data_IF_249917752419
#
_entry.id   IF_249917752419
#
_cell.length_a   1.000
_cell.length_b   1.000
_cell.length_c   1.000
_cell.angle_alpha   90.00
_cell.angle_beta   90.00
_cell.angle_gamma   90.00
#
_symmetry.space_group_name_H-M   'P 1'
#
loop_
_entity.id
_entity.type
_entity.pdbx_description
1 polymer ?
#
# COMPACT_ATOMS: atom_id res chain seq x y z
N UNK A 1 7.41 -31.17 14.66
CA UNK A 1 8.54 -31.24 13.75
C UNK A 1 8.74 -32.41 13.32
N UNK A 2 10.04 -33.30 13.01
CA UNK A 2 10.23 -34.50 12.19
C UNK A 2 9.09 -35.07 11.40
N UNK A 3 8.08 -35.15 11.88
CA UNK A 3 6.83 -35.63 11.33
C UNK A 3 5.87 -34.73 10.53
N UNK A 4 5.46 -33.46 10.92
CA UNK A 4 5.10 -33.03 9.45
C UNK A 4 6.13 -32.48 8.35
N UNK A 5 7.17 -32.60 8.53
CA UNK A 5 7.90 -32.45 7.07
C UNK A 5 7.71 -33.58 6.29
N UNK A 6 7.82 -34.38 6.40
CA UNK A 6 7.31 -35.62 5.87
C UNK A 6 6.28 -35.95 5.06
N UNK A 7 5.21 -35.46 6.04
CA UNK A 7 3.61 -35.45 5.40
C UNK A 7 3.83 -34.35 4.41
N UNK A 8 4.68 -32.75 4.40
CA UNK A 8 4.57 -31.68 3.48
C UNK A 8 5.61 -32.80 2.04
N UNK A 9 6.06 -33.24 2.20
CA UNK A 9 6.91 -33.96 1.00
C UNK A 9 5.87 -34.62 0.25
N UNK A 10 5.48 -35.47 1.22
CA UNK A 10 4.56 -36.52 0.60
C UNK A 10 3.05 -35.67 -0.19
N UNK A 11 2.80 -34.71 0.02
CA UNK A 11 1.10 -33.75 -0.28
C UNK A 11 2.56 -33.49 -1.78
N UNK A 12 3.38 -32.28 -1.63
CA UNK A 12 3.68 -32.17 -2.75
C UNK A 12 4.23 -33.16 -4.30
N UNK A 13 4.57 -34.15 -3.58
CA UNK A 13 4.92 -35.24 -4.69
C UNK A 13 3.66 -36.00 -5.25
N UNK A 14 3.18 -35.39 -4.85
CA UNK A 14 1.35 -35.78 -4.89
C UNK A 14 0.46 -34.88 -5.96
N UNK A 15 0.61 -33.44 -5.61
CA UNK A 15 0.62 -32.41 -6.62
C UNK A 15 1.54 -32.50 -7.72
N UNK A 16 2.75 -32.85 -7.68
CA UNK A 16 3.79 -32.79 -8.74
C UNK A 16 3.18 -34.06 -10.54
N UNK A 17 2.68 -34.84 -9.30
CA UNK A 17 2.03 -35.79 -10.18
C UNK A 17 0.24 -35.94 -10.63
N UNK A 18 -0.57 -34.68 -10.30
CA UNK A 18 -1.24 -34.32 -10.86
C UNK A 18 -1.60 -33.17 -11.74
N UNK A 19 -0.66 -32.36 -11.56
CA UNK A 19 -0.52 -31.66 -13.01
C UNK A 19 1.08 -31.89 -14.31
N UNK A 20 -0.17 -32.21 -15.15
CA UNK A 20 0.41 -32.70 -16.08
C UNK A 20 0.36 -30.94 -16.95
N UNK A 21 1.39 -30.80 -17.80
CA UNK A 21 1.59 -29.93 -18.61
C UNK A 21 0.47 -29.76 -19.03
N UNK A 22 -0.07 -28.32 -20.18
CA UNK A 22 -0.66 -28.87 -21.60
C UNK A 22 -0.02 -28.84 -22.44
N UNK A 23 -0.59 -29.94 -23.28
CA UNK A 23 -0.13 -30.44 -24.29
C UNK A 23 0.19 -29.36 -25.27
N UNK A 24 0.99 -29.58 -26.34
CA UNK A 24 1.76 -28.80 -27.19
C UNK A 24 0.10 -28.40 -28.07
N UNK A 25 -0.85 -29.22 -28.45
CA UNK A 25 -2.13 -29.11 -29.14
C UNK A 25 -2.70 -27.80 -28.40
N UNK A 26 -3.13 -28.32 -26.75
CA UNK A 26 -3.68 -26.99 -26.27
C UNK A 26 -2.68 -25.83 -26.17
N UNK A 27 -1.21 -25.58 -26.23
CA UNK A 27 -0.93 -24.28 -26.80
C UNK A 27 -1.45 -23.88 -27.87
N UNK A 28 -1.66 -24.67 -28.87
CA UNK A 28 -1.53 -24.19 -30.26
C UNK A 28 -3.32 -23.66 -30.45
N UNK A 29 -4.03 -24.48 -29.79
CA UNK A 29 -5.53 -24.11 -29.76
C UNK A 29 -5.80 -22.67 -29.30
N UNK A 30 -4.57 -22.43 -28.16
CA UNK A 30 -5.05 -21.19 -27.37
C UNK A 30 -4.66 -20.04 -28.33
N UNK A 31 -3.61 -20.44 -28.86
CA UNK A 31 -3.00 -19.41 -29.99
C UNK A 31 -3.43 -19.05 -31.01
N UNK A 32 -4.60 -19.55 -31.71
CA UNK A 32 -5.57 -19.90 -32.50
C UNK A 32 -6.13 -18.54 -32.01
N UNK A 33 -6.93 -19.28 -30.82
CA UNK A 33 -8.53 -18.57 -30.34
C UNK A 33 -7.97 -17.01 -30.18
N UNK A 34 -6.41 -16.67 -29.57
CA UNK A 34 -6.01 -14.99 -29.50
C UNK A 34 -5.78 -14.58 -30.88
N UNK A 35 -5.68 -15.23 -31.87
CA UNK A 35 -5.63 -14.69 -33.26
C UNK A 35 -6.91 -14.14 -34.12
N UNK A 36 -7.54 -14.64 -33.55
CA UNK A 36 -9.22 -14.60 -34.54
C UNK A 36 -10.35 -13.16 -33.70
N UNK A 37 -9.59 -12.23 -32.95
CA UNK A 37 -10.65 -11.34 -32.37
C UNK A 37 -10.08 -9.97 -33.33
N UNK A 38 -11.97 -9.62 -34.35
CA UNK A 38 -11.87 -8.83 -35.08
C UNK A 38 -11.38 -7.67 -35.42
N UNK A 39 -10.39 -7.20 -35.89
CA UNK A 39 -9.61 -5.36 -36.08
C UNK A 39 -10.99 -4.87 -35.97
N UNK A 40 -11.02 -3.70 -34.97
CA UNK A 40 -11.82 -2.68 -34.68
C UNK A 40 -11.89 -1.80 -36.58
N UNK A 41 -12.87 -1.98 -37.08
CA UNK A 41 -12.55 -0.74 -38.47
C UNK A 41 -12.24 0.79 -38.17
N UNK A 42 -11.43 1.17 -39.15
CA UNK A 42 -11.26 3.16 -38.66
C UNK A 42 -12.45 3.32 -38.56
N UNK A 43 -12.19 4.45 -37.84
CA UNK A 43 -13.25 5.53 -38.24
C UNK A 43 -13.13 6.14 -39.22
N UNK A 44 -13.97 7.01 -39.97
CA UNK A 44 -14.03 7.99 -41.22
C UNK A 44 -13.53 9.64 -40.12
N UNK A 45 -12.06 9.93 -41.26
CA UNK A 45 -11.86 11.11 -40.58
C UNK A 45 -12.68 12.33 -41.22
N UNK A 46 -12.90 13.33 -40.68
CA UNK A 46 -13.14 14.79 -40.57
C UNK A 46 -12.51 15.39 -41.80
N UNK A 47 -12.79 16.36 -42.16
CA UNK A 47 -12.15 16.86 -43.71
C UNK A 47 -11.71 17.83 -43.69
N UNK A 48 -10.68 17.89 -44.20
CA UNK A 48 -9.41 18.53 -44.14
C UNK A 48 -9.60 20.10 -45.01
N UNK A 49 -9.48 21.35 -44.16
CA UNK A 49 -9.15 22.81 -44.67
C UNK A 49 -7.72 22.79 -45.15
N UNK A 50 -7.13 23.15 -45.94
CA UNK A 50 -5.90 23.15 -46.18
C UNK A 50 -6.01 24.92 -46.12
N UNK A 51 -5.24 26.00 -45.64
CA UNK A 51 -4.52 26.70 -46.93
C UNK A 51 -2.67 27.06 -47.03
N UNK A 52 -2.44 27.01 -48.09
CA UNK A 52 -1.11 27.10 -48.84
C UNK A 52 0.03 28.27 -47.94
N UNK A 53 0.67 27.87 -47.30
CA UNK A 53 1.99 29.09 -47.22
C UNK A 53 3.39 28.21 -47.11
N UNK A 54 3.98 27.03 -48.57
CA UNK A 54 4.66 28.13 -49.09
C UNK A 54 6.23 27.96 -48.02
N UNK A 55 7.08 26.95 -48.95
CA UNK A 55 8.24 26.63 -48.99
C UNK A 55 9.41 27.40 -47.61
N UNK A 56 10.11 26.32 -47.25
CA UNK A 56 11.69 27.08 -46.58
C UNK A 56 11.73 25.69 -45.65
N UNK A 57 12.32 24.66 -46.09
CA UNK A 57 12.81 23.52 -44.66
C UNK A 57 13.57 22.69 -45.71
N UNK A 58 14.32 22.61 -46.77
CA UNK A 58 15.05 21.57 -47.58
C UNK A 58 16.02 21.59 -46.69
N UNK A 59 16.78 22.45 -45.78
CA UNK A 59 18.30 21.62 -45.63
C UNK A 59 18.71 21.37 -44.48
N UNK A 60 17.72 21.11 -43.40
CA UNK A 60 17.86 20.81 -41.64
C UNK A 60 18.37 19.27 -41.75
N UNK A 61 17.47 18.66 -42.72
CA UNK A 61 16.95 17.59 -42.10
C UNK A 61 17.98 16.19 -42.67
N UNK A 62 19.42 16.38 -42.69
CA UNK A 62 20.54 15.66 -43.07
C UNK A 62 21.40 15.64 -42.24
N UNK A 63 21.68 17.02 -41.41
CA UNK A 63 22.66 16.78 -40.58
C UNK A 63 21.98 16.36 -39.26
N UNK A 64 20.86 16.05 -38.60
CA UNK A 64 20.38 15.76 -38.13
C UNK A 64 20.45 14.22 -37.88
N UNK A 65 20.53 13.25 -38.95
CA UNK A 65 20.93 11.73 -39.37
C UNK A 65 22.27 11.32 -39.16
N UNK A 66 23.06 12.43 -39.30
CA UNK A 66 24.59 11.41 -39.05
C UNK A 66 24.74 11.61 -37.93
N UNK A 67 24.46 12.60 -36.81
CA UNK A 67 24.91 12.93 -35.50
C UNK A 67 24.16 11.96 -34.42
N UNK A 68 22.80 10.77 -34.65
CA UNK A 68 22.61 10.39 -33.99
C UNK A 68 23.00 8.86 -35.11
N UNK A 69 23.88 8.36 -35.42
CA UNK A 69 24.71 6.79 -35.77
C UNK A 69 25.65 6.66 -35.30
N UNK A 70 26.50 7.95 -34.83
CA UNK A 70 27.74 7.70 -34.33
C UNK A 70 28.19 7.26 -32.65
N UNK A 71 26.52 7.77 -32.20
CA UNK A 71 26.67 7.85 -30.78
C UNK A 71 26.76 6.39 -29.74
N UNK A 72 26.32 5.06 -30.44
CA UNK A 72 26.12 4.17 -29.61
C UNK A 72 27.18 2.79 -30.43
N UNK A 73 28.53 3.48 -30.53
CA UNK A 73 29.28 2.42 -31.14
C UNK A 73 30.27 2.33 -30.53
N UNK A 74 31.09 2.26 -29.48
CA UNK A 74 32.37 2.84 -28.65
C UNK A 74 32.53 2.11 -27.64
N UNK A 75 31.28 1.65 -26.65
CA UNK A 75 31.42 1.39 -25.01
C UNK A 75 31.29 -0.11 -24.96
N UNK A 76 31.41 -0.95 -26.07
CA UNK A 76 31.55 -2.45 -26.45
C UNK A 76 32.57 -3.18 -25.60
N UNK A 77 33.69 -2.26 -25.87
CA UNK A 77 34.88 -2.65 -26.52
C UNK A 77 36.37 -3.36 -25.31
N UNK A 78 35.65 -2.95 -23.69
CA UNK A 78 36.51 -3.35 -22.54
C UNK A 78 35.63 -4.03 -21.61
N UNK A 79 35.48 -4.90 -21.68
CA UNK A 79 34.80 -5.93 -20.19
C UNK A 79 34.96 -7.82 -21.15
N UNK A 80 35.75 -8.38 -20.43
CA UNK A 80 35.58 -9.97 -20.67
C UNK A 80 34.17 -10.38 -19.49
N UNK A 81 33.40 -10.80 -20.93
CA UNK A 81 31.28 -11.59 -20.36
C UNK A 81 31.05 -10.86 -19.33
N UNK A 82 30.46 -9.89 -19.66
CA UNK A 82 28.91 -9.66 -18.45
C UNK A 82 28.15 -9.07 -19.48
N UNK A 83 26.81 -9.73 -19.77
CA UNK A 83 25.40 -9.03 -20.12
C UNK A 83 25.22 -7.70 -19.86
N UNK A 84 25.28 -6.76 -20.10
CA UNK A 84 25.02 -5.16 -20.03
C UNK A 84 23.47 -5.54 -20.45
N UNK A 85 22.68 -5.32 -19.18
CA UNK A 85 21.06 -5.41 -18.87
C UNK A 85 20.99 -4.23 -19.94
N UNK A 86 19.48 -4.13 -20.87
CA UNK A 86 19.39 -3.07 -21.70
C UNK A 86 19.33 -1.72 -20.88
N UNK A 87 19.36 -0.07 -21.29
CA UNK A 87 19.71 0.83 -20.92
C UNK A 87 18.46 1.02 -20.38
N UNK A 88 18.94 2.18 -19.10
CA UNK A 88 17.75 2.02 -17.61
C UNK A 88 16.49 2.84 -18.86
N UNK A 89 15.65 2.20 -18.96
CA UNK A 89 14.06 2.61 -19.45
C UNK A 89 13.23 2.72 -18.02
N UNK A 90 13.22 3.56 -17.07
CA UNK A 90 12.42 3.71 -16.38
C UNK A 90 13.13 3.78 -14.52
N UNK A 91 12.79 3.55 -13.67
CA UNK A 91 12.56 4.21 -11.98
C UNK A 91 13.81 2.86 -11.85
N UNK A 92 14.57 3.36 -10.73
CA UNK A 92 16.23 2.67 -10.47
C UNK A 92 17.11 3.95 -10.54
N UNK A 93 18.58 3.35 -11.02
CA UNK A 93 19.58 3.63 -10.60
C UNK A 93 20.35 3.88 -12.05
N UNK A 94 21.07 4.92 -12.53
CA UNK A 94 22.24 5.02 -12.92
C UNK A 94 23.50 4.18 -12.29
N UNK A 95 24.23 3.48 -13.16
CA UNK A 95 25.54 2.88 -12.87
C UNK A 95 26.48 4.21 -13.43
N UNK A 96 27.20 4.31 -11.83
CA UNK A 96 28.23 4.87 -11.75
C UNK A 96 29.63 4.78 -11.77
N UNK A 97 30.76 4.88 -12.43
CA UNK A 97 32.08 4.44 -12.21
C UNK A 97 32.21 3.36 -10.83
N UNK A 98 32.30 1.94 -11.38
CA UNK A 98 32.51 0.98 -10.46
C UNK A 98 31.71 0.95 -9.67
N UNK A 99 30.41 1.04 -10.08
CA UNK A 99 28.94 0.37 -9.74
C UNK A 99 28.22 -0.45 -10.37
N UNK A 100 27.79 -1.88 -10.02
CA UNK A 100 27.00 -2.69 -10.59
C UNK A 100 25.61 -2.37 -10.74
N UNK A 101 24.63 -2.16 -11.55
CA UNK A 101 23.19 -1.76 -11.16
C UNK A 101 22.32 -2.75 -11.72
N UNK A 102 21.52 -3.63 -11.04
CA UNK A 102 19.91 -4.42 -11.32
C UNK A 102 18.81 -3.79 -11.32
N UNK A 103 18.28 -3.93 -11.94
CA UNK A 103 16.59 -3.44 -12.09
C UNK A 103 15.51 -4.68 -12.63
N UNK A 104 14.83 -5.00 -11.44
CA UNK A 104 13.95 -6.03 -11.90
C UNK A 104 12.49 -5.43 -13.15
N UNK A 105 12.32 -4.60 -13.56
CA UNK A 105 11.71 -4.02 -14.46
C UNK A 105 10.72 -2.49 -13.94
N UNK A 106 10.29 -1.30 -15.06
CA UNK A 106 9.79 -0.35 -14.75
C UNK A 106 8.66 -0.42 -14.50
N UNK A 107 8.03 -1.36 -14.41
CA UNK A 107 6.02 -1.43 -13.60
C UNK A 107 5.92 -1.35 -12.41
N UNK A 108 6.65 -0.55 -11.56
CA UNK A 108 5.84 -0.69 -10.11
C UNK A 108 4.26 -0.32 -10.71
N UNK A 109 3.51 -1.25 -10.18
CA UNK A 109 2.27 -1.37 -9.56
C UNK A 109 1.67 -1.09 -8.51
N UNK A 110 0.17 -1.26 -7.85
CA UNK A 110 0.10 -0.95 -6.31
C UNK A 110 0.45 -2.80 -5.90
N UNK A 111 -0.34 -3.31 -7.01
CA UNK A 111 0.09 -5.01 -6.59
C UNK A 111 1.63 -5.46 -6.37
N UNK A 112 2.54 -4.84 -7.19
CA UNK A 112 4.04 -5.36 -7.33
C UNK A 112 4.83 -4.69 -7.38
N UNK A 113 5.68 -4.41 -6.32
CA UNK A 113 6.99 -2.81 -6.46
C UNK A 113 7.93 -3.30 -7.51
N UNK A 114 8.53 -2.26 -8.17
CA UNK A 114 9.48 -2.11 -8.80
C UNK A 114 11.25 -2.32 -7.54
N UNK A 115 11.86 -3.00 -7.91
CA UNK A 115 13.08 -3.15 -7.02
C UNK A 115 14.48 -2.88 -8.20
N UNK A 116 15.27 -1.69 -7.83
CA UNK A 116 16.43 -1.19 -8.18
C UNK A 116 17.40 -2.04 -6.94
N UNK A 117 19.24 -2.51 -7.41
CA UNK A 117 19.64 -2.75 -6.42
C UNK A 117 21.06 -2.34 -7.34
N UNK A 118 21.83 -1.25 -6.45
CA UNK A 118 22.97 -0.98 -6.55
C UNK A 118 23.74 -0.78 -6.01
N UNK A 119 25.50 -1.57 -6.17
CA UNK A 119 26.30 -2.18 -5.77
C UNK A 119 27.35 -1.51 -6.00
N UNK A 120 29.08 -1.56 -5.33
CA UNK A 120 30.51 -1.31 -5.83
C UNK A 120 30.82 -2.59 -5.68
N UNK A 121 30.18 -3.72 -5.32
CA UNK A 121 31.35 -4.99 -5.20
C UNK A 121 30.60 -5.63 -6.29
N UNK A 122 30.93 -7.09 -6.81
CA UNK A 122 30.49 -7.92 -7.76
C UNK A 122 29.39 -8.74 -6.62
N UNK A 123 28.01 -8.62 -7.42
CA UNK A 123 26.91 -9.77 -6.94
C UNK A 123 27.43 -10.95 -7.12
N UNK A 124 26.58 -11.59 -5.57
CA UNK A 124 27.13 -12.75 -5.68
C UNK A 124 26.05 -13.65 -7.13
N UNK A 125 26.25 -15.13 -6.96
CA UNK A 125 25.58 -15.30 -8.63
C UNK A 125 24.49 -16.08 -8.48
N UNK A 126 23.96 -16.19 -6.90
CA UNK A 126 22.96 -15.95 -6.54
C UNK A 126 21.68 -15.17 -6.09
N UNK A 127 22.37 -14.02 -6.24
CA UNK A 127 22.08 -12.80 -6.29
C UNK A 127 21.39 -11.62 -7.74
N UNK A 128 21.86 -12.74 -8.18
CA UNK A 128 21.53 -12.09 -9.85
C UNK A 128 20.34 -12.40 -10.69
N UNK A 129 20.18 -11.52 -11.61
CA UNK A 129 18.64 -10.73 -12.20
C UNK A 129 18.12 -11.69 -11.68
N UNK A 130 17.44 -13.31 -12.23
CA UNK A 130 16.73 -14.52 -11.79
C UNK A 130 16.78 -14.55 -10.07
N UNK A 131 17.66 -14.57 -9.28
CA UNK A 131 17.50 -14.87 -8.04
C UNK A 131 17.14 -13.71 -7.10
N UNK A 132 16.72 -12.31 -7.85
CA UNK A 132 16.42 -11.46 -7.12
C UNK A 132 15.26 -11.35 -7.19
N UNK A 133 14.37 -11.90 -8.11
CA UNK A 133 13.28 -11.65 -8.86
C UNK A 133 12.18 -12.65 -7.72
N UNK A 134 13.17 -13.82 -7.03
CA UNK A 134 12.17 -15.17 -6.92
C UNK A 134 12.39 -14.89 -4.93
N UNK A 135 13.32 -13.63 -4.27
CA UNK A 135 13.80 -13.66 -3.40
C UNK A 135 13.16 -12.43 -2.74
N UNK A 136 12.83 -12.12 -1.66
CA UNK A 136 12.21 -10.93 -0.58
C UNK A 136 12.81 -9.98 -1.31
N UNK A 137 13.78 -9.63 -2.35
CA UNK A 137 14.00 -8.41 -3.12
C UNK A 137 15.52 -8.03 -2.62
N UNK A 138 16.12 -8.69 -1.88
CA UNK A 138 17.42 -7.97 -1.30
C UNK A 138 18.18 -9.07 -1.32
N UNK A 139 19.75 -8.62 -1.83
CA UNK A 139 20.99 -9.54 -2.22
C UNK A 139 21.58 -10.26 -1.26
N UNK A 140 21.15 -11.45 -0.11
CA UNK A 140 21.46 -11.90 0.45
C UNK A 140 22.84 -12.49 1.01
N UNK A 141 22.98 -13.39 -0.18
CA UNK A 141 24.31 -13.93 -0.26
C UNK A 141 25.66 -12.95 -0.64
N UNK A 142 25.05 -11.31 -1.25
CA UNK A 142 26.49 -10.52 -1.48
C UNK A 142 26.16 -10.33 -0.15
N UNK A 143 25.48 -9.92 0.59
CA UNK A 143 24.91 -9.12 1.94
C UNK A 143 26.24 -9.87 3.26
N UNK A 144 25.74 -11.47 3.39
CA UNK A 144 26.61 -11.63 4.01
C UNK A 144 27.97 -11.84 3.90
N UNK A 145 28.65 -11.70 2.72
CA UNK A 145 30.12 -11.58 1.77
C UNK A 145 30.33 -9.81 1.99
N UNK A 146 29.55 -8.98 2.00
CA UNK A 146 29.85 -7.43 1.75
C UNK A 146 30.99 -7.48 2.77
N UNK A 147 32.29 -7.25 1.85
CA UNK A 147 33.51 -6.19 2.73
C UNK A 147 33.28 -4.91 3.16
N UNK A 148 34.03 -4.81 4.33
CA UNK A 148 34.00 -3.35 5.01
C UNK A 148 34.23 -2.00 4.38
N UNK A 149 34.82 -2.50 2.59
CA UNK A 149 34.34 -0.79 2.14
C UNK A 149 33.29 -0.79 0.68
N UNK A 150 32.21 -2.21 1.28
CA UNK A 150 31.37 -2.45 0.03
C UNK A 150 29.86 -1.59 0.53
N UNK A 151 29.58 -1.32 -0.42
CA UNK A 151 28.13 -1.10 -0.32
C UNK A 151 26.93 -1.42 -1.34
N UNK A 152 25.68 -1.67 -0.45
CA UNK A 152 24.79 -2.18 -1.61
C UNK A 152 23.60 -0.68 -0.91
N UNK A 153 22.78 -0.40 -2.31
CA UNK A 153 22.01 0.16 -1.97
C UNK A 153 20.55 -0.31 -2.23
N UNK A 154 19.53 -0.60 -1.85
CA UNK A 154 18.23 -1.09 -2.60
C UNK A 154 17.42 -0.92 -2.54
N UNK A 155 16.81 -0.01 -3.66
CA UNK A 155 15.59 1.06 -3.66
C UNK A 155 14.26 0.29 -4.36
N UNK A 156 13.13 -0.08 -3.11
CA UNK A 156 11.62 -0.69 -3.38
C UNK A 156 11.11 0.67 -3.89
N UNK A 157 10.47 0.83 -5.22
CA UNK A 157 9.18 1.90 -5.85
C UNK A 157 8.21 1.28 -5.78
N UNK A 158 7.07 2.12 -5.30
CA UNK A 158 5.64 1.57 -5.13
C UNK A 158 5.35 2.81 -5.76
N UNK A 159 3.92 2.69 -6.16
CA UNK A 159 3.05 3.60 -6.55
C UNK A 159 2.31 4.57 -5.49
N UNK A 160 2.35 5.54 -5.63
CA UNK A 160 1.21 6.36 -4.68
C UNK A 160 0.13 6.24 -5.00
N UNK A 161 -0.88 5.55 -3.93
CA UNK A 161 -2.33 5.30 -4.19
C UNK A 161 -2.68 6.92 -3.02
N UNK A 162 -3.39 7.49 -4.28
CA UNK A 162 -4.16 8.51 -3.91
C UNK A 162 -5.35 9.04 -2.82
N UNK A 163 -5.09 7.31 -2.43
CA UNK A 163 -6.26 6.84 -1.20
C UNK A 163 -5.93 6.65 0.32
N UNK A 164 -4.28 6.21 0.38
CA UNK A 164 -3.89 5.71 1.29
C UNK A 164 -2.97 6.94 2.77
N UNK A 165 -4.30 7.89 3.05
CA UNK A 165 -4.00 8.76 4.08
C UNK A 165 -2.85 8.64 5.20
N UNK A 166 -2.40 7.63 5.59
CA UNK A 166 -1.50 7.64 6.51
C UNK A 166 0.06 6.71 5.98
N UNK A 167 0.02 7.03 4.55
CA UNK A 167 1.21 6.76 3.87
C UNK A 167 2.13 7.90 3.47
N UNK A 168 1.54 9.03 3.53
CA UNK A 168 1.80 10.17 3.27
C UNK A 168 3.10 10.83 4.28
N UNK A 169 2.86 10.52 5.23
CA UNK A 169 4.04 10.71 6.87
C UNK A 169 4.84 9.63 6.67
N UNK A 170 4.66 8.50 6.55
CA UNK A 170 5.68 7.17 6.87
C UNK A 170 6.57 7.49 5.38
N UNK A 171 6.24 8.10 4.27
CA UNK A 171 6.96 8.99 3.11
C UNK A 171 6.85 9.94 2.92
N UNK A 172 7.89 10.95 3.53
CA UNK A 172 7.29 12.26 3.42
C UNK A 172 7.80 13.25 2.04
N UNK A 173 7.44 13.79 1.38
CA UNK A 173 7.52 14.31 -0.09
C UNK A 173 8.69 14.74 0.14
N UNK A 174 9.91 14.50 -1.19
CA UNK A 174 11.10 14.91 -1.49
C UNK A 174 11.44 15.08 -2.84
N UNK A 175 11.93 16.29 -3.06
CA UNK A 175 12.62 16.42 -4.26
C UNK A 175 14.46 15.55 -4.78
N UNK A 176 14.39 15.11 -5.58
CA UNK A 176 15.77 14.63 -6.28
C UNK A 176 16.54 15.66 -6.48
N UNK A 177 17.83 15.23 -5.76
CA UNK A 177 18.67 13.96 -5.17
C UNK A 177 18.10 13.74 -3.30
N UNK A 178 17.55 12.42 -3.01
CA UNK A 178 17.50 11.87 -1.70
C UNK A 178 19.38 12.02 -1.00
N UNK A 179 19.21 12.06 0.29
CA UNK A 179 20.18 12.18 1.12
C UNK A 179 20.14 11.16 2.04
N UNK A 180 21.63 10.40 1.80
CA UNK A 180 21.94 9.17 2.49
C UNK A 180 21.54 10.03 4.41
N UNK A 181 22.71 11.16 4.65
CA UNK A 181 21.90 11.31 5.83
C UNK A 181 20.60 11.69 6.67
N UNK A 182 19.67 11.64 5.34
CA UNK A 182 18.19 11.82 6.02
C UNK A 182 18.11 10.31 6.10
N UNK A 183 18.61 9.67 6.05
CA UNK A 183 18.36 7.94 6.55
C UNK A 183 18.09 7.43 8.03
N UNK A 184 17.42 6.70 8.55
CA UNK A 184 17.19 6.51 10.07
C UNK A 184 18.17 5.19 10.16
N UNK A 185 18.97 5.17 11.07
CA UNK A 185 20.38 4.18 11.34
C UNK A 185 19.41 2.91 12.22
N UNK A 186 17.75 2.51 11.41
CA UNK A 186 17.14 1.46 11.73
C UNK A 186 16.53 1.04 10.58
N UNK A 187 16.38 -0.37 9.88
CA UNK A 187 15.79 -0.81 9.02
C UNK A 187 14.50 -1.29 9.93
N UNK A 188 13.14 -0.87 9.54
CA UNK A 188 11.94 -0.96 9.88
C UNK A 188 11.66 -2.32 9.39
N UNK A 189 11.66 -3.61 10.47
CA UNK A 189 11.22 -5.30 10.38
C UNK A 189 12.64 -5.62 10.28
N UNK A 190 13.88 -5.53 9.73
CA UNK A 190 14.98 -6.40 9.96
C UNK A 190 15.60 -6.92 10.82
N UNK A 191 15.62 -8.27 10.90
CA UNK A 191 17.00 -8.82 11.68
C UNK A 191 18.51 -8.18 11.08
N UNK A 192 19.32 -7.89 12.08
CA UNK A 192 20.65 -7.67 11.71
C UNK A 192 21.47 -9.16 10.71
N UNK A 193 21.76 -8.82 9.40
CA UNK A 193 21.52 -9.96 8.81
C UNK A 193 23.58 -10.91 9.14
N UNK A 194 23.86 -10.11 9.56
CA UNK A 194 25.48 -10.93 10.59
C UNK A 194 25.69 -10.34 11.37
N UNK A 195 25.23 -11.23 12.42
CA UNK A 195 25.52 -11.23 13.79
C UNK A 195 26.55 -10.88 14.81
N UNK A 196 27.34 -11.70 14.02
CA UNK A 196 29.26 -11.55 14.70
C UNK A 196 29.59 -10.29 13.93
N UNK A 197 29.46 -9.97 12.77
CA UNK A 197 30.04 -8.83 11.84
C UNK A 197 29.23 -7.83 11.38
N UNK A 198 28.27 -7.32 12.48
CA UNK A 198 27.30 -6.32 11.92
C UNK A 198 27.56 -5.32 10.80
N UNK A 199 26.75 -5.12 9.93
CA UNK A 199 26.46 -4.35 8.87
C UNK A 199 26.22 -2.87 9.44
N UNK A 200 26.27 -2.34 8.76
CA UNK A 200 25.97 -0.61 9.37
C UNK A 200 24.22 -0.68 8.01
N UNK A 201 23.35 -0.10 8.89
CA UNK A 201 22.34 -0.29 8.00
C UNK A 201 21.58 0.95 8.36
N UNK A 202 21.18 1.15 7.21
CA UNK A 202 19.75 2.41 7.01
C UNK A 202 18.65 2.86 6.42
N UNK A 203 18.04 3.02 6.72
CA UNK A 203 16.64 3.07 5.86
C UNK A 203 16.23 4.52 5.70
N UNK A 204 16.06 4.75 4.32
CA UNK A 204 15.42 6.28 4.57
C UNK A 204 13.97 5.98 3.27
N UNK A 205 12.40 6.58 3.82
CA UNK A 205 11.33 6.89 2.43
C UNK A 205 11.59 8.16 2.64
N UNK A 206 10.91 7.96 1.39
CA UNK A 206 10.38 9.04 0.72
C UNK A 206 9.10 9.08 -0.33
N UNK A 207 8.83 10.34 -0.28
CA UNK A 207 7.61 10.19 -2.12
C UNK A 207 7.83 11.22 -3.26
N UNK A 208 8.63 10.63 -3.68
CA UNK A 208 9.66 11.41 -5.27
C UNK A 208 7.85 11.16 -6.12
N UNK A 209 7.52 12.31 -7.03
CA UNK A 209 6.40 12.45 -7.49
C UNK A 209 5.37 11.26 -7.02
N UNK A 210 4.75 10.33 -8.13
CA UNK A 210 3.67 9.50 -7.81
C UNK A 210 4.25 8.19 -7.30
N UNK A 211 5.53 8.36 -6.84
CA UNK A 211 6.56 7.23 -6.04
C UNK A 211 6.58 7.18 -4.85
N UNK A 212 6.09 6.20 -4.10
CA UNK A 212 6.93 5.65 -2.69
C UNK A 212 8.30 4.82 -2.86
N UNK A 213 8.91 5.66 -2.05
CA UNK A 213 10.61 4.94 -1.64
C UNK A 213 11.21 4.34 -0.69
N UNK A 214 11.21 3.37 -0.58
CA UNK A 214 12.35 2.62 0.60
C UNK A 214 13.18 1.97 0.28
N UNK A 215 14.56 3.54 0.27
CA UNK A 215 15.62 3.09 0.50
C UNK A 215 16.38 2.25 1.23
N UNK A 216 17.20 0.90 1.54
CA UNK A 216 17.94 0.53 2.10
C UNK A 216 19.15 0.52 1.79
N UNK A 217 20.10 0.98 2.90
CA UNK A 217 21.42 0.96 2.46
C UNK A 217 22.47 0.22 3.69
N UNK A 218 23.10 -0.66 2.66
CA UNK A 218 24.00 -1.99 3.90
C UNK A 218 25.13 -1.34 3.55
N UNK A 219 26.37 -0.94 4.74
CA UNK A 219 27.69 -1.07 4.68
C UNK A 219 28.15 -2.20 5.07
N UNK A 220 29.95 -2.83 4.48
CA UNK A 220 29.99 -3.98 5.01
C UNK A 220 30.68 -2.98 6.50
N UNK A 221 31.10 -1.87 7.09
CA UNK A 221 31.32 -1.88 8.48
C UNK A 221 29.66 -1.19 9.02
N UNK A 222 29.69 -1.64 10.62
CA UNK A 222 28.93 -1.22 11.41
C UNK A 222 29.07 0.44 11.58
N UNK A 223 30.32 1.43 11.51
CA UNK A 223 30.01 2.03 11.53
C UNK A 223 30.68 2.93 9.97
N UNK A 224 30.15 3.15 8.97
CA UNK A 224 30.57 3.61 7.55
C UNK A 224 31.49 4.58 7.93
N UNK A 225 32.43 4.76 7.28
CA UNK A 225 33.29 6.47 6.86
C UNK A 225 32.83 7.29 6.33
N UNK A 226 32.95 8.79 6.67
CA UNK A 226 32.42 9.62 5.66
C UNK A 226 32.51 9.75 4.56
N UNK A 227 33.98 8.81 3.79
CA UNK A 227 33.95 8.68 2.84
C UNK A 227 33.19 7.80 2.11
N UNK A 228 32.64 6.64 2.99
CA UNK A 228 31.73 5.26 2.07
C UNK A 228 30.42 6.20 2.13
N UNK A 229 29.94 6.80 2.98
CA UNK A 229 28.83 7.51 3.09
C UNK A 229 28.68 8.19 1.68
N UNK A 230 29.67 9.59 1.27
CA UNK A 230 30.02 10.08 0.24
C UNK A 230 29.76 9.14 -0.67
N UNK A 231 30.79 7.75 -1.01
CA UNK A 231 30.54 7.26 -1.81
C UNK A 231 29.03 6.77 -1.96
N UNK A 232 28.32 6.43 -1.54
CA UNK A 232 26.96 5.82 -1.31
C UNK A 232 26.30 7.12 -1.51
N UNK A 233 26.09 7.96 -2.09
CA UNK A 233 25.62 9.52 -1.97
C UNK A 233 25.58 10.16 -3.46
N UNK A 234 26.67 9.96 -3.83
CA UNK A 234 27.38 9.94 -5.31
C UNK A 234 26.67 8.95 -6.35
N UNK A 235 26.25 7.52 -5.83
CA UNK A 235 25.52 6.58 -6.36
C UNK A 235 23.72 6.67 -6.31
N UNK A 236 23.25 7.77 -5.07
CA UNK A 236 22.09 8.00 -4.77
C UNK A 236 21.56 9.37 -5.93
N UNK A 237 22.77 9.97 -5.96
CA UNK A 237 22.60 11.18 -6.83
C UNK A 237 22.13 10.71 -7.99
N UNK A 238 22.27 9.51 -8.57
CA UNK A 238 21.67 8.65 -9.69
C UNK A 238 20.54 7.64 -9.87
N UNK A 239 20.07 8.72 -8.52
CA UNK A 239 18.50 7.90 -8.42
C UNK A 239 18.25 8.31 -9.70
N UNK A 240 17.10 7.58 -10.49
CA UNK A 240 15.53 7.96 -11.41
C UNK A 240 14.67 7.37 -11.13
N UNK A 241 13.41 8.79 -11.20
CA UNK A 241 12.08 8.16 -10.61
C UNK A 241 11.20 8.36 -11.98
N UNK A 242 11.01 7.49 -12.41
CA UNK A 242 10.05 7.90 -13.90
C UNK A 242 9.05 8.31 -13.49
N UNK A 243 8.50 9.32 -13.82
CA UNK A 243 6.73 10.00 -13.86
C UNK A 243 5.66 9.01 -14.37
N UNK A 244 5.05 9.03 -14.23
CA UNK A 244 3.47 8.23 -14.38
C UNK A 244 2.95 9.38 -15.37
N UNK A 245 2.92 9.48 -16.31
CA UNK A 245 2.27 10.45 -17.28
C UNK A 245 1.09 9.15 -17.38
N UNK A 246 0.19 9.42 -16.72
CA UNK A 246 -1.23 8.74 -17.13
C UNK A 246 -2.12 9.77 -18.30
N UNK A 247 -2.34 9.24 -19.17
CA UNK A 247 -3.72 9.93 -19.45
C UNK A 247 -4.65 9.89 -18.95
N UNK A 248 -4.57 11.69 -18.52
CA UNK A 248 -5.88 12.27 -17.84
C UNK A 248 -7.19 11.72 -18.70
N UNK A 249 -8.01 10.82 -18.72
CA UNK A 249 -9.09 10.67 -19.04
C UNK A 249 -10.14 11.80 -17.95
N UNK A 250 -10.71 13.18 -19.27
CA UNK A 250 -11.67 13.92 -19.05
C UNK A 250 -12.74 13.05 -17.89
N UNK A 251 -12.90 11.70 -17.55
CA UNK A 251 -13.68 11.69 -16.78
C UNK A 251 -13.88 11.19 -15.42
N UNK A 252 -12.40 11.29 -15.13
CA UNK A 252 -12.20 11.48 -13.49
C UNK A 252 -12.87 13.49 -13.28
N UNK A 253 -12.98 14.43 -14.06
CA UNK A 253 -13.13 15.70 -13.72
C UNK A 253 -14.61 15.82 -14.09
N UNK A 254 -15.59 14.72 -14.43
CA UNK A 254 -16.91 15.09 -14.94
C UNK A 254 -17.38 14.44 -13.83
N UNK A 255 -17.09 13.31 -12.89
CA UNK A 255 -17.43 12.47 -11.73
C UNK A 255 -17.43 13.51 -10.49
N UNK A 256 -16.32 14.73 -10.28
CA UNK A 256 -15.96 15.51 -9.40
C UNK A 256 -17.22 16.43 -8.77
N UNK A 257 -18.17 16.55 -9.55
CA UNK A 257 -19.50 18.26 -9.81
C UNK A 257 -20.94 17.83 -9.72
N UNK A 258 -20.74 16.10 -9.21
CA UNK A 258 -22.39 15.65 -9.35
C UNK A 258 -22.32 15.49 -7.84
N UNK A 259 -21.96 15.58 -6.98
CA UNK A 259 -22.13 15.07 -5.57
C UNK A 259 -21.14 16.05 -4.30
N UNK A 260 -21.15 17.42 -4.63
CA UNK A 260 -20.61 17.68 -3.60
C UNK A 260 -21.29 17.63 -2.44
N UNK A 261 -20.78 15.99 -1.46
CA UNK A 261 -21.86 16.19 -0.14
C UNK A 261 -21.55 17.25 0.78
N UNK A 262 -22.30 18.00 0.87
CA UNK A 262 -21.94 19.63 1.98
C UNK A 262 -21.66 18.88 3.17
N UNK A 263 -20.12 19.81 3.30
CA UNK A 263 -19.06 19.70 4.81
C UNK A 263 -20.47 19.71 5.73
N UNK A 264 -20.66 18.76 6.58
CA UNK A 264 -21.63 18.68 7.73
C UNK A 264 -20.63 18.53 9.18
N UNK A 265 -20.59 19.66 10.13
CA UNK A 265 -20.13 18.64 11.56
C UNK A 265 -20.60 17.72 12.22
N UNK A 266 -22.17 16.78 11.58
CA UNK A 266 -22.30 15.58 11.72
C UNK A 266 -22.50 14.69 10.63
N UNK A 267 -21.68 13.50 11.01
CA UNK A 267 -22.31 12.47 9.96
C UNK A 267 -23.29 11.32 10.88
N UNK A 268 -24.53 11.92 10.57
CA UNK A 268 -25.52 10.98 11.09
C UNK A 268 -26.21 9.60 9.91
N UNK A 269 -25.62 8.88 9.56
CA UNK A 269 -26.72 7.52 8.61
C UNK A 269 -26.56 6.35 9.17
N UNK A 270 -27.55 6.02 8.57
CA UNK A 270 -28.04 4.60 9.02
C UNK A 270 -28.29 3.45 7.70
N UNK A 271 -27.27 2.79 7.60
CA UNK A 271 -27.26 1.36 6.68
C UNK A 271 -27.52 0.49 6.57
N UNK A 272 -28.19 -0.48 5.78
CA UNK A 272 -28.00 -2.27 6.02
C UNK A 272 -27.01 -2.79 5.41
N UNK A 273 -26.51 -3.60 5.70
CA UNK A 273 -25.14 -4.80 6.07
C UNK A 273 -25.77 -5.77 5.43
N UNK A 274 -25.30 -6.78 5.06
CA UNK A 274 -24.95 -8.11 4.50
C UNK A 274 -24.09 -8.62 5.02
N UNK A 275 -24.07 -10.16 5.79
CA UNK A 275 -23.02 -10.74 6.87
C UNK A 275 -22.70 -11.76 5.84
N UNK A 276 -21.45 -11.82 5.63
CA UNK A 276 -21.40 -13.26 4.61
C UNK A 276 -21.43 -14.41 5.06
N UNK A 277 -22.59 -14.98 3.89
CA UNK A 277 -23.04 -16.24 4.31
C UNK A 277 -21.98 -17.60 4.58
N UNK A 278 -21.98 -18.38 5.52
CA UNK A 278 -21.62 -19.75 5.78
C UNK A 278 -21.72 -20.00 7.48
N UNK A 279 -21.88 -20.75 8.13
CA UNK A 279 -21.79 -21.60 9.72
C UNK A 279 -22.71 -20.47 10.45
N UNK A 280 -22.11 -20.17 11.17
CA UNK A 280 -22.77 -19.49 12.48
C UNK A 280 -22.23 -17.81 11.93
N UNK A 281 -23.32 -16.91 11.51
CA UNK A 281 -23.13 -15.68 11.12
C UNK A 281 -22.93 -14.46 12.12
N UNK A 282 -21.56 -13.96 12.31
CA UNK A 282 -21.08 -13.47 13.08
C UNK A 282 -20.45 -11.82 13.18
N UNK A 283 -20.60 -11.06 13.83
CA UNK A 283 -19.69 -9.52 14.07
C UNK A 283 -19.08 -9.63 14.83
N UNK A 284 -17.87 -9.10 14.86
CA UNK A 284 -16.92 -8.83 15.71
C UNK A 284 -17.68 -7.28 15.91
N UNK A 285 -17.47 -6.93 17.30
CA UNK A 285 -17.82 -5.98 17.97
C UNK A 285 -16.91 -5.21 18.91
N UNK A 286 -15.96 -4.27 18.56
CA UNK A 286 -14.91 -3.73 19.53
C UNK A 286 -15.05 -2.43 19.90
N UNK A 287 -14.41 -1.65 21.00
CA UNK A 287 -14.34 -0.74 21.56
C UNK A 287 -12.66 -0.66 22.59
N UNK A 288 -12.21 0.66 22.63
CA UNK A 288 -10.91 0.21 23.40
C UNK A 288 -11.39 1.79 23.65
N UNK A 289 -10.33 2.46 24.94
CA UNK A 289 -10.64 3.35 25.81
C UNK A 289 -9.46 4.33 25.40
N UNK A 290 -9.27 5.39 25.21
CA UNK A 290 -8.10 6.41 25.05
C UNK A 290 -7.11 6.03 25.75
N UNK A 291 -5.67 5.98 25.74
CA UNK A 291 -4.21 5.76 26.48
C UNK A 291 -3.67 7.17 26.42
N UNK A 292 -2.97 7.40 27.57
CA UNK A 292 -2.24 8.88 27.19
C UNK A 292 -0.84 8.35 27.48
N UNK A 293 -0.16 9.14 26.52
CA UNK A 293 1.70 8.73 26.83
C UNK A 293 2.28 8.98 27.81
N UNK A 294 2.68 8.15 28.78
CA UNK A 294 3.26 7.81 30.16
C UNK A 294 4.33 9.05 29.88
N UNK A 295 5.03 9.04 29.13
CA UNK A 295 6.11 10.40 29.13
C UNK A 295 5.51 11.38 28.94
N UNK A 296 4.48 11.84 28.79
CA UNK A 296 3.51 12.60 28.38
C UNK A 296 2.18 12.56 28.22
N UNK A 297 1.62 13.06 29.16
CA UNK A 297 -0.05 12.92 29.63
C UNK A 297 -0.44 13.80 28.87
N UNK A 298 -0.31 15.02 28.48
CA UNK A 298 -1.05 15.98 27.34
C UNK A 298 -1.33 15.32 26.31
N UNK A 299 -0.94 14.12 25.96
CA UNK A 299 -0.76 13.64 24.42
C UNK A 299 -1.60 11.85 24.22
N UNK A 300 -1.89 11.81 23.36
CA UNK A 300 -2.26 10.16 22.79
C UNK A 300 -1.65 9.52 22.58
N UNK A 301 -1.18 8.18 23.66
CA UNK A 301 -0.56 7.55 22.96
C UNK A 301 -1.90 6.67 22.11
N UNK A 302 -2.95 6.27 22.73
CA UNK A 302 -4.06 5.34 21.45
C UNK A 302 -4.65 6.21 21.88
N UNK A 303 -5.88 6.46 20.70
CA UNK A 303 -7.20 7.19 20.68
C UNK A 303 -7.99 6.00 21.04
N UNK A 304 -9.41 6.75 21.69
CA UNK A 304 -10.45 6.09 21.99
C UNK A 304 -11.21 5.40 20.98
N UNK A 305 -11.24 4.20 20.51
CA UNK A 305 -11.50 3.63 19.59
C UNK A 305 -13.09 2.84 19.45
N UNK A 306 -14.22 2.84 18.68
CA UNK A 306 -14.90 2.01 18.77
C UNK A 306 -14.78 1.25 17.05
N UNK A 307 -15.57 0.55 16.76
CA UNK A 307 -14.99 -0.82 15.79
C UNK A 307 -16.42 -1.78 15.51
N UNK A 308 -17.03 -2.03 14.27
CA UNK A 308 -17.61 -3.31 13.91
C UNK A 308 -16.62 -4.29 12.86
N UNK A 309 -16.93 -5.09 12.45
CA UNK A 309 -16.43 -5.93 11.34
C UNK A 309 -17.06 -7.50 11.23
N UNK A 310 -16.97 -7.78 9.70
CA UNK A 310 -17.43 -9.33 9.66
C UNK A 310 -16.08 -9.78 9.67
N UNK A 311 -15.85 -10.74 10.42
CA UNK A 311 -14.19 -11.56 10.58
C UNK A 311 -14.36 -12.30 8.79
N UNK A 312 -15.18 -12.65 8.63
CA UNK A 312 -14.98 -13.11 7.36
C UNK A 312 -15.35 -12.65 5.89
N UNK A 313 -15.07 -11.35 6.26
CA UNK A 313 -15.30 -10.67 4.81
C UNK A 313 -13.70 -10.52 4.37
N UNK A 314 -13.57 -10.50 3.31
CA UNK A 314 -12.44 -10.16 2.21
C UNK A 314 -12.14 -8.61 2.82
N UNK A 315 -11.21 -8.13 2.40
CA UNK A 315 -10.63 -6.43 2.07
C UNK A 315 -11.50 -5.97 0.80
N UNK A 316 -11.57 -7.14 -0.08
CA UNK A 316 -12.49 -6.33 -1.04
C UNK A 316 -13.92 -6.26 -1.02
N UNK A 317 -14.60 -6.49 0.55
CA UNK A 317 -15.99 -6.34 0.13
C UNK A 317 -16.24 -6.01 2.16
N UNK A 318 -15.45 -4.81 2.45
CA UNK A 318 -15.24 -4.77 3.69
C UNK A 318 -16.99 -4.63 4.07
N UNK A 319 -16.81 -5.39 4.99
CA UNK A 319 -18.60 -4.91 5.67
C UNK A 319 -18.13 -4.58 7.33
N UNK A 320 -17.90 -3.21 7.49
CA UNK A 320 -16.87 -2.58 8.57
C UNK A 320 -17.18 -1.15 8.76
N UNK A 321 -17.31 -0.67 9.91
CA UNK A 321 -17.13 0.81 10.29
C UNK A 321 -16.03 0.64 11.20
N UNK A 322 -15.23 1.47 11.37
CA UNK A 322 -14.71 2.29 12.89
C UNK A 322 -14.03 3.79 13.34
N UNK A 323 -14.71 4.16 14.04
CA UNK A 323 -14.04 5.85 14.71
C UNK A 323 -13.04 5.86 15.92
N UNK A 324 -12.60 6.49 15.66
CA UNK A 324 -11.12 6.73 16.76
C UNK A 324 -11.62 8.38 16.93
N UNK A 325 -12.17 9.05 18.41
CA UNK A 325 -11.81 10.47 18.71
C UNK A 325 -10.84 10.65 19.61
N UNK A 326 -10.99 12.32 18.96
CA UNK A 326 -9.65 13.18 19.45
C UNK A 326 -8.93 13.19 18.77
N UNK A 327 -7.70 13.55 18.97
CA UNK A 327 -6.67 14.42 18.14
C UNK A 327 -5.24 13.33 18.74
N UNK A 328 -4.52 12.78 17.74
CA UNK A 328 -3.74 11.98 17.44
C UNK A 328 -1.98 12.72 17.91
N UNK A 329 -1.34 12.49 18.61
CA UNK A 329 -0.73 12.98 19.11
C UNK A 329 1.01 12.53 18.53
N UNK A 330 0.74 11.22 18.12
CA UNK A 330 1.74 10.49 16.89
C UNK A 330 1.19 10.03 16.23
N UNK A 331 1.08 10.36 15.11
CA UNK A 331 0.37 9.37 13.51
C UNK A 331 1.84 8.29 13.18
N UNK A 332 2.65 8.01 14.09
CA UNK A 332 3.61 7.24 13.89
C UNK A 332 3.65 5.51 13.98
N UNK A 333 1.88 5.42 14.75
CA UNK A 333 1.57 3.57 14.76
C UNK A 333 1.51 3.34 13.64
N UNK A 334 2.10 2.27 13.16
CA UNK A 334 1.64 1.19 12.16
C UNK A 334 0.34 0.42 12.22
N UNK A 335 -0.15 0.49 13.62
CA UNK A 335 -1.29 -0.15 13.86
C UNK A 335 -2.24 0.75 15.02
N UNK A 336 -1.89 1.89 14.97
CA UNK A 336 -2.49 3.11 15.73
C UNK A 336 -3.60 3.31 15.07
N UNK A 337 -4.88 3.50 15.34
CA UNK A 337 -5.97 3.68 14.89
C UNK A 337 -5.87 5.66 14.64
N UNK A 338 -5.69 5.88 13.53
CA UNK A 338 -5.74 7.81 13.16
C UNK A 338 -6.77 7.87 13.25
N UNK A 339 -7.38 9.10 13.38
CA UNK A 339 -8.21 9.91 13.24
C UNK A 339 -9.33 9.34 11.84
N UNK A 340 -10.30 8.21 12.28
CA UNK A 340 -10.66 7.68 10.89
C UNK A 340 -11.58 7.57 10.94
N UNK A 341 -12.72 8.22 10.48
CA UNK A 341 -14.33 7.56 10.42
C UNK A 341 -14.11 6.32 8.84
N UNK A 342 -14.11 5.29 9.22
CA UNK A 342 -14.36 4.55 8.56
C UNK A 342 -16.02 3.81 8.05
N UNK A 343 -16.39 3.62 6.69
CA UNK A 343 -17.95 2.90 6.70
C UNK A 343 -17.68 2.12 5.09
N UNK A 344 -17.31 0.89 5.40
CA UNK A 344 -17.63 -0.30 4.39
C UNK A 344 -18.45 0.04 3.17
N UNK A 345 -18.39 0.43 1.95
CA UNK A 345 -19.60 0.27 0.91
C UNK A 345 -20.27 -0.81 0.40
N UNK A 346 -19.67 -2.38 1.67
CA UNK A 346 -20.66 -2.91 1.42
C UNK A 346 -22.03 -3.00 1.67
N UNK A 347 -22.05 -2.20 2.52
CA UNK A 347 -23.19 -1.47 3.36
C UNK A 347 -24.23 -0.69 2.51
N UNK A 348 -25.43 -0.49 2.42
CA UNK A 348 -26.59 0.53 1.45
C UNK A 348 -27.20 1.26 2.66
N UNK A 349 -27.17 2.42 1.95
CA UNK A 349 -27.82 3.42 2.55
C UNK A 349 -29.19 3.11 2.85
N UNK A 350 -30.08 2.72 4.55
CA UNK A 350 -31.44 2.84 4.59
C UNK A 350 -31.67 4.04 5.37
N UNK A 351 -33.15 4.04 4.94
CA UNK A 351 -33.94 4.83 5.93
C UNK A 351 -34.80 3.72 7.20
N UNK A 352 -34.02 3.42 8.27
CA UNK A 352 -34.22 2.88 9.31
C UNK A 352 -33.98 3.36 10.42
N UNK A 353 -35.03 4.06 11.18
CA UNK A 353 -34.49 4.13 12.87
C UNK A 353 -33.74 2.90 13.44
N UNK A 354 -32.60 3.53 14.17
CA UNK A 354 -31.42 2.37 14.81
C UNK A 354 -31.57 3.60 15.81
N UNK A 355 -31.87 3.07 17.14
CA UNK A 355 -31.55 3.86 18.26
C UNK A 355 -30.03 4.19 19.10
N UNK A 356 -29.73 4.93 19.21
CA UNK A 356 -28.26 5.37 20.04
C UNK A 356 -28.72 5.08 21.63
N UNK A 357 -28.98 4.24 21.89
CA UNK A 357 -29.60 3.71 23.23
C UNK A 357 -28.93 2.28 24.02
N UNK A 358 -28.33 2.38 24.92
CA UNK A 358 -27.72 1.37 26.14
C UNK A 358 -29.04 0.92 26.90
N UNK A 359 -30.13 0.79 26.08
CA UNK A 359 -31.41 0.38 26.59
C UNK A 359 -31.55 -1.33 25.97
N UNK A 360 -31.72 -2.12 27.26
CA UNK A 360 -31.70 -3.76 26.51
C UNK A 360 -30.44 -4.05 26.04
N UNK A 361 -29.55 -3.61 26.29
CA UNK A 361 -28.23 -3.99 26.36
C UNK A 361 -27.10 -3.77 27.56
N UNK A 362 -26.73 -5.15 27.58
CA UNK A 362 -25.36 -4.82 28.47
C UNK A 362 -23.75 -4.82 28.83
N UNK A 363 -23.42 -4.29 29.45
CA UNK A 363 -21.63 -3.21 29.51
C UNK A 363 -21.67 -2.41 30.09
N UNK A 364 -20.48 -1.46 29.47
CA UNK A 364 -19.86 -0.47 30.58
C UNK A 364 -18.84 0.16 29.77
N UNK A 365 -18.10 0.79 30.46
CA UNK A 365 -16.53 1.43 29.96
C UNK A 365 -16.00 0.18 29.41
N UNK A 366 -15.17 1.10 28.65
CA UNK A 366 -14.42 -0.37 27.39
C UNK A 366 -12.78 -0.36 27.97
N UNK A 367 -12.24 -1.43 28.30
CA UNK A 367 -10.87 -1.45 28.87
C UNK A 367 -9.76 -0.41 27.30
N UNK A 368 -8.92 -0.04 28.30
CA UNK A 368 -7.90 1.10 27.39
C UNK A 368 -7.00 -0.09 26.93
N UNK A 369 -7.08 -1.79 26.90
CA UNK A 369 -6.81 -3.03 26.05
C UNK A 369 -7.29 -3.02 24.48
N UNK A 370 -8.47 -2.72 25.03
CA UNK A 370 -9.63 -3.20 23.82
C UNK A 370 -10.38 -3.91 24.52
N UNK A 371 -12.04 -4.12 24.33
CA UNK A 371 -12.81 -5.30 24.39
C UNK A 371 -13.68 -5.73 23.02
N UNK A 372 -13.94 -6.68 22.78
CA UNK A 372 -13.95 -7.40 21.32
C UNK A 372 -15.21 -8.36 22.11
N UNK A 373 -16.27 -8.45 21.47
CA UNK A 373 -17.42 -9.32 21.12
C UNK A 373 -17.36 -10.31 20.16
N UNK A 374 -18.44 -11.30 19.86
CA UNK A 374 -18.49 -12.32 19.07
C UNK A 374 -20.03 -12.39 18.62
N UNK A 375 -21.22 -11.15 18.26
CA UNK A 375 -22.13 -11.37 18.06
C UNK A 375 -22.65 -12.52 16.99
N UNK A 376 -23.86 -13.11 17.21
CA UNK A 376 -24.58 -13.86 16.36
C UNK A 376 -25.93 -13.12 15.86
N UNK A 377 -25.26 -13.06 14.50
CA UNK A 377 -26.85 -12.17 13.75
C UNK A 377 -26.99 -12.58 12.72
N UNK A 378 -28.51 -12.07 12.11
CA UNK A 378 -29.30 -12.35 10.97
C UNK A 378 -27.92 -12.14 10.06
N UNK A 379 -28.70 -12.40 9.01
CA UNK A 379 -28.10 -11.84 7.27
C UNK A 379 -27.96 -10.56 7.23
N UNK A 380 -29.17 -9.91 7.56
CA UNK A 380 -28.93 -8.42 7.34
C UNK A 380 -29.21 -7.86 8.58
N UNK A 381 -28.09 -6.79 8.72
CA UNK A 381 -28.31 -5.97 10.21
C UNK A 381 -28.66 -4.02 9.38
N UNK A 382 -29.33 -3.98 10.40
CA UNK A 382 -29.21 -2.01 10.67
C UNK A 382 -28.21 -1.92 11.18
N UNK A 383 -27.32 -1.00 10.92
CA UNK A 383 -26.40 -0.20 11.69
C UNK A 383 -26.15 1.32 11.41
N UNK A 384 -26.47 2.22 12.77
CA UNK A 384 -26.64 3.46 12.49
C UNK A 384 -24.81 3.94 12.76
N UNK A 385 -24.63 4.85 12.30
CA UNK A 385 -23.07 5.26 12.52
C UNK A 385 -23.13 6.91 12.51
N UNK A 386 -22.66 7.13 14.04
CA UNK A 386 -22.78 9.16 14.07
C UNK A 386 -21.67 9.55 14.53
N UNK A 387 -21.12 10.44 13.54
CA UNK A 387 -19.80 11.11 14.33
C UNK A 387 -20.27 12.87 14.40
N UNK A 388 -19.63 13.60 14.97
CA UNK A 388 -19.29 15.15 15.33
C UNK A 388 -17.92 15.38 15.52
N UNK A 389 -17.74 16.04 14.45
CA UNK A 389 -16.13 16.40 13.79
C UNK A 389 -16.35 17.70 14.73
N UNK A 390 -14.55 18.37 14.90
CA UNK A 390 -14.64 19.47 14.89
C UNK A 390 -14.59 20.79 14.40
N UNK A 391 -14.54 20.39 12.85
CA UNK A 391 -14.76 21.30 11.74
C UNK A 391 -15.65 20.39 10.93
N UNK A 392 -16.37 21.03 10.06
CA UNK A 392 -17.29 20.62 8.88
C UNK A 392 -16.50 20.12 8.10
N UNK A 393 -16.81 18.57 7.78
CA UNK A 393 -16.72 17.84 7.00
C UNK A 393 -17.25 16.75 5.81
N UNK A 394 -16.75 16.32 5.01
CA UNK A 394 -17.37 16.00 3.74
C UNK A 394 -16.78 14.30 3.92
N UNK A 395 -17.75 13.67 3.42
CA UNK A 395 -17.44 11.83 3.69
C UNK A 395 -16.75 11.82 2.08
N UNK A 396 -15.13 11.45 1.76
CA UNK A 396 -14.85 10.99 0.43
C UNK A 396 -15.20 9.66 0.45
N UNK A 397 -15.11 8.86 -0.76
CA UNK A 397 -15.07 7.47 -1.08
C UNK A 397 -13.15 7.34 -1.67
N UNK A 398 -13.30 6.33 -0.68
CA UNK A 398 -11.55 5.72 -1.06
C UNK A 398 -11.39 4.22 -1.48
N UNK A 399 -10.69 3.31 -1.46
CA UNK A 399 -10.37 2.49 -2.37
C UNK A 399 -9.15 1.64 -1.59
N UNK A 400 -9.42 -0.15 -0.82
CA UNK A 400 -8.51 -0.79 -0.40
C UNK A 400 -7.85 -1.32 -1.57
N UNK A 401 -6.49 -1.60 -0.88
CA UNK A 401 -5.37 -2.43 -1.94
C UNK A 401 -6.19 -3.59 -2.80
N UNK A 402 -7.05 -4.09 -1.94
CA UNK A 402 -7.82 -5.11 -2.60
C UNK A 402 -8.80 -4.56 -3.32
N UNK A 403 -8.75 -3.35 -3.92
CA UNK A 403 -9.82 -2.77 -4.51
C UNK A 403 -11.52 -2.28 -3.77
N UNK A 404 -11.42 -2.64 -2.96
CA UNK A 404 -12.89 -2.35 -1.89
C UNK A 404 -13.03 -1.24 -1.72
N UNK A 405 -14.43 -0.86 -1.88
CA UNK A 405 -14.98 0.39 -1.54
C UNK A 405 -15.44 1.13 -0.18
N UNK A 406 -15.05 2.05 0.50
CA UNK A 406 -14.82 2.80 1.84
C UNK A 406 -15.24 4.24 1.55
N UNK A 407 -15.89 4.77 2.22
CA UNK A 407 -16.52 6.03 2.82
C UNK A 407 -15.64 6.41 4.36
N UNK A 408 -14.91 7.70 3.87
CA UNK A 408 -13.96 8.05 5.23
C UNK A 408 -14.14 9.48 5.37
N UNK A 409 -13.78 10.54 6.64
CA UNK A 409 -13.44 11.56 6.89
C UNK A 409 -12.41 11.66 7.54
N UNK A 410 -11.61 12.73 7.57
CA UNK A 410 -10.18 13.03 7.92
C UNK A 410 -10.16 13.91 9.34
N UNK A 411 -11.14 14.36 9.51
CA UNK A 411 -11.54 15.72 10.86
C UNK A 411 -11.32 14.89 12.29
N UNK A 412 -11.05 15.25 12.94
CA UNK A 412 -10.79 15.04 14.74
C UNK A 412 -12.33 14.87 14.97
N UNK A 413 -12.64 14.14 15.97
CA UNK A 413 -13.96 13.32 15.95
C UNK A 413 -14.05 13.54 17.77
N UNK A 414 -14.99 14.71 17.91
CA UNK A 414 -15.55 14.83 19.11
C UNK A 414 -16.03 13.65 20.00
N UNK A 415 -17.46 13.20 18.87
CA UNK A 415 -17.74 12.05 19.97
C UNK A 415 -18.37 10.87 18.42
N UNK A 416 -18.44 9.93 19.01
CA UNK A 416 -18.63 8.72 17.80
C UNK A 416 -19.39 7.56 18.55
N UNK A 417 -20.37 7.03 17.67
CA UNK A 417 -21.32 6.26 17.92
C UNK A 417 -21.51 5.17 16.88
N UNK A 418 -21.64 3.37 17.00
CA UNK A 418 -22.12 2.97 16.38
C UNK A 418 -23.16 2.12 16.94
N UNK A 419 -24.39 1.84 16.62
CA UNK A 419 -25.78 1.41 17.04
C UNK A 419 -25.76 0.51 15.86
N UNK A 420 -25.99 -0.87 16.65
CA UNK A 420 -26.45 -2.02 15.32
C UNK A 420 -27.68 -3.04 15.80
N UNK A 421 -28.64 -3.16 15.28
CA UNK A 421 -29.93 -3.47 14.99
C UNK A 421 -30.20 -5.00 14.36
N UNK A 422 -31.07 -5.40 14.36
CA UNK A 422 -31.62 -6.44 13.48
C UNK A 422 -32.24 -5.42 12.75
N UNK A 423 -32.90 -6.34 11.29
CA UNK A 423 -34.01 -5.49 10.82
C UNK A 423 -35.30 -5.76 11.33
N UNK A 424 -35.40 -6.15 12.16
CA UNK A 424 -36.92 -5.93 13.16
C UNK A 424 -36.96 -4.98 14.53
N UNK A 425 -35.43 -4.10 14.45
CA UNK A 425 -35.59 -3.13 15.56
C UNK A 425 -34.83 -3.72 16.53
N UNK A 426 -34.37 -5.08 17.04
CA UNK A 426 -33.70 -5.55 18.16
C UNK A 426 -32.23 -4.94 17.97
N UNK A 427 -32.20 -4.47 19.45
CA UNK A 427 -30.57 -3.99 19.25
C UNK A 427 -30.04 -5.03 19.29
N UNK A 428 -28.21 -5.34 19.07
CA UNK A 428 -27.28 -5.82 19.00
C UNK A 428 -26.20 -5.31 19.94
N UNK A 429 -26.08 -4.14 19.56
CA UNK A 429 -24.67 -3.58 19.66
C UNK A 429 -24.51 -2.46 20.01
N UNK A 430 -24.14 -1.22 21.24
CA UNK A 430 -23.65 -0.05 20.46
C UNK A 430 -22.53 0.06 21.62
N UNK A 431 -21.79 0.29 20.46
CA UNK A 431 -20.42 1.24 21.15
C UNK A 431 -20.39 2.57 20.94
N UNK A 432 -19.67 3.81 21.32
CA UNK A 432 -19.55 5.13 21.80
C UNK A 432 -18.34 5.30 22.41
N UNK A 433 -17.45 6.59 21.82
CA UNK A 433 -16.24 6.84 22.02
C UNK A 433 -16.12 8.82 21.83
N UNK A 434 -15.63 8.91 23.15
CA UNK A 434 -15.55 10.52 23.17
C UNK A 434 -13.82 10.98 22.82
N UNK A 435 -13.75 12.31 22.75
CA UNK A 435 -12.67 12.42 22.53
C UNK A 435 -11.58 13.35 24.25
N UNK A 436 -12.17 12.83 24.56
CA UNK A 436 -11.75 12.80 26.57
C UNK A 436 -10.90 11.37 26.61
N UNK A 437 -11.20 10.25 25.89
CA UNK A 437 -10.23 9.03 26.11
C UNK A 437 -11.09 8.38 26.48
N UNK A 438 -12.89 8.80 26.68
CA UNK A 438 -14.00 7.37 27.37
C UNK A 438 -14.10 6.77 26.14
N UNK A 439 -14.30 4.97 26.02
CA UNK A 439 -15.17 4.47 25.04
C UNK A 439 -16.50 3.43 26.22
N UNK A 440 -17.17 2.88 25.73
CA UNK A 440 -18.20 2.21 25.95
C UNK A 440 -18.84 1.50 25.06
N UNK A 441 -18.94 0.31 25.49
CA UNK A 441 -18.94 -0.95 24.85
C UNK A 441 -20.02 -1.49 25.36
N UNK A 442 -21.66 -1.87 24.53
CA UNK A 442 -22.58 -2.31 25.17
C UNK A 442 -23.18 -3.63 23.92
N UNK A 443 -23.93 -4.58 24.41
CA UNK A 443 -24.17 -6.12 23.65
C UNK A 443 -25.38 -6.39 24.09
N UNK A 444 -26.02 -7.46 23.22
CA UNK A 444 -27.22 -7.89 23.65
C UNK A 444 -26.52 -9.46 24.02
N UNK A 445 -27.92 -9.83 24.61
CA UNK A 445 -27.57 -11.28 24.98
C UNK A 445 -27.16 -12.44 23.33
N UNK A 446 -27.05 -12.08 22.62
CA UNK A 446 -26.65 -13.15 21.31
C UNK A 446 -24.93 -12.20 21.50
N UNK A 447 -24.28 -12.03 22.01
CA UNK A 447 -22.87 -11.84 21.77
C UNK A 447 -22.03 -12.11 22.80
N UNK A 448 -20.82 -13.06 22.94
CA UNK A 448 -20.15 -13.53 23.73
C UNK A 448 -19.01 -12.70 24.07
N UNK A 449 -17.76 -12.24 24.90
CA UNK A 449 -16.66 -11.95 25.09
C UNK A 449 -15.34 -12.95 23.42
N UNK A 450 -15.49 -12.21 22.53
CA UNK A 450 -14.01 -12.77 21.44
C UNK A 450 -12.99 -14.02 22.65
N UNK A 451 -12.73 -15.40 21.88
CA UNK A 451 -11.59 -15.72 22.64
C UNK A 451 -10.11 -16.03 21.74
#
# INVERSE_FOLDING_TARGET
MRRERRELHDLLARLERQVSPPSENDLRAMARTASSRPRPLPSPAPPRRWPLQARWTGVLAIALVIAVGLGVGLGALIAPSGTAAPGPIGTGFLPGPGWTVLQTGSDATPERQALAVATNVPLHPEDSARGIRNSSGLPYSTLLQLPPRGVVIVALFTLRLKYEPWSDELFPEHELPLRVRDAMNSISYSYQMRPERPLGQYELRATVGDHRIVLHFYFGARHPSPQLIATAQRQLDRLIVASVSGPTTNADRRQSTSAAARASKIVDRTVVCSITPGGVRELDVEARSGTRDFSDPSKWRFLPHIGFRDPRTSAARLTSASMSAGRPYIQRDPGGSSNTFLLGAACRTANAGVSLSSARLSGGAASPVGDEYDCVVPAKVFVRVRAVFRAPTSLRRGRTPSGGTYYYAREDIREAAIAISTVLGKPIALATAHESGRARLFVGDTCGPSG
#
